data_IF_433891632235
#
_entry.id   IF_433891632235
#
_cell.length_a   1.000
_cell.length_b   1.000
_cell.length_c   1.000
_cell.angle_alpha   90.00
_cell.angle_beta   90.00
_cell.angle_gamma   90.00
#
_symmetry.space_group_name_H-M   'P 1'
#
loop_
_entity.id
_entity.type
_entity.pdbx_description
1 polymer ?
#
# COMPACT_ATOMS: atom_id res chain seq x y z
N UNK A 1 11.98 8.16 -8.66
CA UNK A 1 12.59 6.16 -9.36
C UNK A 1 11.20 5.56 -9.93
N UNK A 2 10.92 5.44 -10.31
CA UNK A 2 9.56 4.28 -10.60
C UNK A 2 9.70 3.20 -10.29
N UNK A 3 9.25 2.79 -9.27
CA UNK A 3 9.40 1.10 -8.21
C UNK A 3 7.91 0.60 -8.64
N UNK A 4 8.27 -1.00 -9.54
CA UNK A 4 6.96 -1.96 -9.45
C UNK A 4 5.93 -1.74 -8.20
N UNK A 5 4.65 -1.51 -8.59
CA UNK A 5 3.71 -1.65 -7.28
C UNK A 5 3.56 -2.68 -6.93
N UNK A 6 3.71 -3.00 -5.93
CA UNK A 6 3.03 -4.46 -5.17
C UNK A 6 1.88 -4.94 -5.74
N UNK A 7 0.97 -3.94 -5.28
CA UNK A 7 -0.71 -4.63 -5.76
C UNK A 7 -0.72 -4.45 -7.36
N UNK A 8 -0.38 -3.73 -7.78
CA UNK A 8 -1.34 -3.66 -9.42
C UNK A 8 -0.41 -3.91 -10.52
N UNK A 9 0.89 -4.55 -9.75
CA UNK A 9 2.16 -4.95 -11.09
C UNK A 9 2.90 -3.91 -12.32
N UNK A 10 2.31 -2.62 -11.98
CA UNK A 10 2.73 -1.48 -13.09
C UNK A 10 3.78 -0.84 -12.42
N UNK A 11 4.30 -0.04 -13.57
CA UNK A 11 5.17 -0.08 -13.58
C UNK A 11 5.24 1.74 -13.44
N UNK A 12 5.00 2.46 -12.21
CA UNK A 12 4.54 3.67 -11.98
C UNK A 12 4.98 4.35 -10.93
N UNK A 13 5.34 5.84 -10.73
CA UNK A 13 5.44 6.01 -9.52
C UNK A 13 5.02 5.50 -8.31
N UNK A 14 5.74 4.75 -7.13
CA UNK A 14 5.04 3.92 -6.42
C UNK A 14 6.31 4.44 -5.44
N UNK A 15 5.91 4.26 -3.94
CA UNK A 15 6.64 4.67 -2.15
C UNK A 15 6.40 3.35 -1.52
N UNK A 16 6.83 3.29 -0.59
CA UNK A 16 6.70 2.30 0.42
C UNK A 16 6.29 2.70 1.34
N UNK A 17 5.17 2.10 1.61
CA UNK A 17 3.99 2.34 3.15
C UNK A 17 4.24 1.32 4.01
N UNK A 18 3.78 1.85 5.30
CA UNK A 18 3.57 0.75 6.53
C UNK A 18 2.04 0.99 6.15
N UNK A 19 1.47 -1.04 6.20
CA UNK A 19 -0.08 -0.82 6.05
C UNK A 19 0.03 -1.50 7.32
N UNK A 20 -1.19 -1.22 8.05
CA UNK A 20 -1.13 -1.49 9.39
C UNK A 20 -2.71 -2.36 9.56
N UNK A 21 -2.41 -3.88 9.84
CA UNK A 21 -3.98 -4.62 9.31
C UNK A 21 -4.35 -4.69 10.65
N UNK A 22 -6.27 -4.42 10.60
CA UNK A 22 -6.42 -5.09 11.77
C UNK A 22 -6.40 -6.57 12.75
N UNK A 23 -5.40 -7.32 12.14
CA UNK A 23 -4.57 -8.22 12.75
C UNK A 23 -3.20 -7.93 13.46
N UNK A 24 -3.48 -6.84 13.86
CA UNK A 24 -1.55 -5.94 14.11
C UNK A 24 -0.61 -6.11 13.28
N UNK A 25 -0.88 -7.03 12.45
CA UNK A 25 0.17 -7.28 11.30
C UNK A 25 0.65 -5.56 10.81
N UNK A 26 1.57 -5.79 9.64
CA UNK A 26 2.68 -4.27 9.44
C UNK A 26 3.06 -4.94 8.16
N UNK A 27 2.51 -4.56 6.80
CA UNK A 27 3.40 -5.22 5.33
C UNK A 27 4.00 -3.88 5.02
N UNK A 28 5.04 -3.63 4.46
CA UNK A 28 5.89 -2.65 3.87
C UNK A 28 6.10 -2.84 1.96
N UNK A 29 5.20 -2.48 1.54
CA UNK A 29 4.64 -2.63 0.78
C UNK A 29 5.04 -0.76 -0.77
N UNK A 30 5.55 -1.56 -1.67
CA UNK A 30 5.40 -0.29 -2.75
C UNK A 30 4.62 -0.01 -3.26
N UNK A 31 3.62 0.92 -3.13
CA UNK A 31 2.49 1.42 -3.68
C UNK A 31 2.41 2.52 -4.38
N UNK A 32 1.74 2.40 -5.32
CA UNK A 32 1.11 3.81 -6.59
C UNK A 32 -0.09 4.39 -5.60
N UNK A 33 0.29 5.46 -5.99
CA UNK A 33 -1.28 6.77 -5.02
C UNK A 33 -2.85 5.81 -5.10
N UNK A 34 -2.86 5.44 -6.54
CA UNK A 34 -4.04 4.63 -6.37
C UNK A 34 -4.82 3.29 -6.18
N UNK A 35 -3.37 2.84 -5.61
CA UNK A 35 -3.45 1.12 -4.94
C UNK A 35 -3.47 2.03 -3.76
N UNK A 36 -2.85 2.50 -2.99
CA UNK A 36 -2.84 3.48 -1.69
C UNK A 36 -4.12 3.70 -1.14
N UNK A 37 -4.84 4.22 -2.37
CA UNK A 37 -6.18 4.72 -1.67
C UNK A 37 -7.09 3.65 -1.09
N UNK A 38 -6.81 2.59 -2.03
CA UNK A 38 -7.74 1.31 -1.62
C UNK A 38 -7.29 0.51 -0.43
N UNK A 39 -6.07 0.65 0.05
CA UNK A 39 -5.77 0.24 1.32
C UNK A 39 -6.58 1.14 2.29
N UNK A 40 -6.37 2.33 1.94
CA UNK A 40 -7.15 3.24 3.23
C UNK A 40 -8.62 2.79 3.38
N UNK A 41 -9.33 2.72 2.29
CA UNK A 41 -10.44 2.29 2.56
C UNK A 41 -10.88 1.15 3.00
N UNK A 42 -10.28 0.26 2.94
CA UNK A 42 -10.33 -1.54 3.02
C UNK A 42 -10.58 -1.74 4.64
N UNK A 43 -11.73 -2.34 4.83
CA UNK A 43 -12.30 -2.56 6.07
C UNK A 43 -11.06 -3.27 7.34
N UNK A 44 -10.62 -4.11 6.50
CA UNK A 44 -9.48 -5.33 7.11
C UNK A 44 -7.47 -3.94 7.23
N UNK A 45 -7.96 -2.82 7.21
CA UNK A 45 -6.62 -1.67 7.30
C UNK A 45 -7.60 -0.93 8.41
N UNK A 46 -6.26 -0.97 9.55
CA UNK A 46 -6.54 0.38 10.17
C UNK A 46 -5.63 1.80 10.53
N UNK A 47 -4.56 1.51 9.40
CA UNK A 47 -3.71 2.58 8.98
C UNK A 47 -2.83 2.88 7.74
N UNK A 48 -2.91 3.68 6.91
CA UNK A 48 -1.09 3.31 5.68
C UNK A 48 -0.27 4.95 6.07
N UNK A 49 0.72 4.57 6.53
CA UNK A 49 1.52 5.37 7.05
C UNK A 49 2.99 5.67 5.93
#
# INVERSE_FOLDING_TARGET
>A
MSETCANCGSRVPARRYHIHLSSAEVLELPLCEGCRYKFVTADWVDAVV
#
